data_IF_859341084288
#
_entry.id   IF_859341084288
#
_cell.length_a   1.000
_cell.length_b   1.000
_cell.length_c   1.000
_cell.angle_alpha   90.00
_cell.angle_beta   90.00
_cell.angle_gamma   90.00
#
_symmetry.space_group_name_H-M   'P 1'
#
loop_
_entity.id
_entity.type
_entity.pdbx_description
1 polymer ?
#
# COMPACT_ATOMS: atom_id res chain seq x y z
N UNK A 1 -3.39 -8.49 8.90
CA UNK A 1 -2.86 -7.67 8.65
C UNK A 1 -3.29 -6.58 10.34
N UNK A 2 -4.43 -6.54 9.54
CA UNK A 2 -5.19 -5.61 11.52
C UNK A 2 -5.08 -5.87 12.65
N UNK A 3 -4.69 -7.27 12.94
CA UNK A 3 -4.06 -7.48 14.35
C UNK A 3 -2.68 -6.93 14.42
N UNK A 4 -1.92 -7.03 13.75
CA UNK A 4 -0.18 -6.53 13.48
C UNK A 4 -0.59 -4.62 13.60
N UNK A 5 -2.01 -4.27 12.65
CA UNK A 5 -1.79 -2.66 13.13
C UNK A 5 -1.79 -2.12 14.53
N UNK A 6 -2.80 -3.09 14.98
CA UNK A 6 -2.88 -2.80 16.74
C UNK A 6 -1.62 -2.55 17.43
N UNK A 7 -0.89 -3.19 16.91
CA UNK A 7 0.64 -3.16 17.84
C UNK A 7 1.66 -2.22 17.18
N UNK A 8 1.42 -2.19 16.16
CA UNK A 8 2.15 -0.99 15.41
C UNK A 8 2.10 0.40 16.62
N UNK A 9 1.32 1.16 16.80
CA UNK A 9 1.23 2.22 17.90
C UNK A 9 2.41 1.91 19.11
N UNK A 10 1.51 0.94 19.32
CA UNK A 10 2.40 0.53 20.94
C UNK A 10 3.92 -0.04 20.74
N UNK A 11 4.34 -0.20 19.47
CA UNK A 11 5.71 -0.41 18.66
C UNK A 11 6.46 0.56 18.87
N UNK A 12 5.73 1.67 18.49
CA UNK A 12 6.58 2.86 18.27
C UNK A 12 6.52 3.77 19.72
N UNK A 13 5.38 3.80 20.48
CA UNK A 13 6.07 3.91 21.42
C UNK A 13 7.00 3.49 22.59
N UNK A 14 7.09 2.53 22.38
CA UNK A 14 8.00 1.29 23.21
C UNK A 14 9.25 2.05 22.17
N UNK A 15 9.37 2.07 21.44
CA UNK A 15 11.20 2.37 20.77
C UNK A 15 11.39 3.94 21.07
N UNK A 16 10.18 4.59 21.01
CA UNK A 16 10.24 6.25 21.90
C UNK A 16 10.47 6.64 23.16
N UNK A 17 10.00 5.99 24.16
CA UNK A 17 9.98 6.12 25.38
C UNK A 17 10.12 4.86 26.68
N UNK A 18 10.12 3.95 25.85
CA UNK A 18 9.79 2.39 26.76
C UNK A 18 8.69 1.94 26.80
N UNK A 19 8.54 1.15 28.17
CA UNK A 19 7.54 0.46 28.93
C UNK A 19 6.73 1.59 29.90
N UNK A 20 7.24 2.77 30.29
CA UNK A 20 7.14 4.29 30.40
C UNK A 20 5.83 4.26 29.65
N UNK A 21 6.32 4.86 28.69
CA UNK A 21 5.47 6.08 27.50
C UNK A 21 4.45 4.62 26.90
N UNK A 22 4.21 3.98 27.07
CA UNK A 22 3.25 2.96 26.84
C UNK A 22 1.79 3.15 28.32
N UNK A 23 2.54 2.57 29.30
CA UNK A 23 1.61 2.99 30.23
C UNK A 23 1.30 4.23 30.40
N UNK A 24 1.86 5.28 30.06
CA UNK A 24 0.97 6.51 30.17
C UNK A 24 0.31 6.63 28.96
N UNK A 25 0.29 6.18 27.29
CA UNK A 25 -0.28 6.60 26.33
C UNK A 25 -1.29 5.41 25.50
N UNK A 26 -1.24 4.24 26.64
CA UNK A 26 -2.30 3.11 25.61
C UNK A 26 -3.34 3.36 25.92
N UNK A 27 -3.87 4.29 25.82
CA UNK A 27 -5.45 4.14 25.59
C UNK A 27 -5.68 5.12 24.11
N UNK A 28 -4.33 5.92 24.04
CA UNK A 28 -4.26 6.81 22.32
C UNK A 28 -3.54 5.87 21.12
N UNK A 29 -2.84 5.05 21.77
CA UNK A 29 -2.56 4.29 21.12
C UNK A 29 -3.06 2.95 20.54
N UNK A 30 -3.82 2.27 21.54
CA UNK A 30 -5.38 1.41 21.40
C UNK A 30 -6.37 2.04 20.25
N UNK A 31 -7.07 3.88 20.51
CA UNK A 31 -7.47 3.95 19.62
C UNK A 31 -7.15 4.41 18.38
N UNK A 32 -5.84 4.53 18.19
CA UNK A 32 -5.40 4.72 17.01
C UNK A 32 -5.13 3.14 16.05
N UNK A 33 -4.67 2.46 16.74
CA UNK A 33 -4.69 0.84 16.55
C UNK A 33 -5.66 0.20 16.09
N UNK A 34 -6.75 0.40 16.60
CA UNK A 34 -8.19 -0.16 16.41
C UNK A 34 -8.94 0.17 15.48
N UNK A 35 -9.19 1.77 15.07
CA UNK A 35 -9.23 2.50 14.36
C UNK A 35 -9.11 2.27 12.90
N UNK A 36 -7.49 2.27 13.00
CA UNK A 36 -6.66 2.18 12.05
C UNK A 36 -7.42 0.38 11.34
N UNK A 37 -7.20 -0.36 12.26
CA UNK A 37 -7.46 -2.18 11.71
C UNK A 37 -8.81 -2.26 11.62
N UNK A 38 -9.60 -1.70 11.93
CA UNK A 38 -11.54 -1.84 11.65
C UNK A 38 -11.54 -1.32 10.37
N UNK A 39 -11.05 -0.35 10.17
CA UNK A 39 -11.19 0.50 8.80
C UNK A 39 -10.75 0.21 7.94
N UNK A 40 -8.99 -0.26 8.03
CA UNK A 40 -8.39 -1.73 6.76
C UNK A 40 -8.58 -2.77 6.48
N UNK A 41 -9.69 -2.99 7.69
CA UNK A 41 -10.32 -4.35 7.59
C UNK A 41 -11.31 -4.43 6.48
N UNK A 42 -12.86 -3.49 6.48
CA UNK A 42 -13.88 -2.93 5.96
C UNK A 42 -13.33 -2.63 4.63
N UNK A 43 -12.29 -1.86 4.21
CA UNK A 43 -11.81 -1.04 3.39
C UNK A 43 -11.22 -2.15 2.02
N UNK A 44 -10.24 -2.77 2.53
CA UNK A 44 -9.60 -3.97 2.09
C UNK A 44 -10.85 -4.99 1.40
N UNK A 45 -11.84 -5.58 2.31
CA UNK A 45 -12.82 -6.61 1.95
C UNK A 45 -14.04 -6.19 1.22
N UNK A 46 -14.39 -4.56 1.68
CA UNK A 46 -15.87 -4.33 1.05
C UNK A 46 -15.59 -3.61 0.10
N UNK A 47 -14.48 -2.37 -0.13
CA UNK A 47 -14.34 -1.21 -1.26
C UNK A 47 -13.22 -1.99 -2.30
N UNK A 48 -11.88 -2.34 -1.82
CA UNK A 48 -10.60 -2.45 -3.00
C UNK A 48 -9.41 -2.63 -1.88
N UNK A 49 -8.70 -3.22 -2.90
CA UNK A 49 -7.16 -3.22 -2.25
C UNK A 49 -6.77 -1.93 -2.50
N UNK A 50 -7.06 -0.98 -2.83
CA UNK A 50 -6.40 0.53 -3.49
C UNK A 50 -6.08 1.12 -2.04
N UNK A 51 -7.09 1.05 -1.48
CA UNK A 51 -7.76 2.45 -0.79
C UNK A 51 -7.73 1.84 0.89
N UNK A 52 -7.20 0.80 1.38
CA UNK A 52 -7.55 0.58 3.14
C UNK A 52 -6.10 1.52 3.31
N UNK A 53 -4.66 1.67 3.58
CA UNK A 53 -4.11 2.89 3.79
C UNK A 53 -4.61 3.76 4.12
N UNK A 54 -4.86 4.51 2.85
CA UNK A 54 -5.48 5.87 2.94
C UNK A 54 -6.63 6.36 3.99
N UNK A 55 -8.02 5.50 3.83
CA UNK A 55 -8.84 5.45 4.44
C UNK A 55 -8.48 5.23 5.90
N UNK A 56 -7.96 4.17 6.48
CA UNK A 56 -7.30 3.83 7.62
C UNK A 56 -6.42 4.71 8.48
N UNK A 57 -6.00 5.41 7.89
CA UNK A 57 -5.36 6.53 8.54
C UNK A 57 -5.80 7.75 8.70
N UNK A 58 -6.94 8.31 7.69
CA UNK A 58 -7.99 8.99 7.96
C UNK A 58 -9.14 9.02 9.04
N UNK A 59 -9.75 7.90 9.31
CA UNK A 59 -10.51 7.71 10.35
C UNK A 59 -9.23 7.47 11.71
N UNK A 60 -8.15 6.66 11.45
CA UNK A 60 -7.73 6.11 12.52
C UNK A 60 -7.09 7.91 12.98
N UNK A 61 -6.54 9.28 11.88
CA UNK A 61 -6.40 10.47 13.02
C UNK A 61 -7.62 11.14 13.34
N UNK A 62 -8.70 11.04 12.51
CA UNK A 62 -9.62 11.93 12.86
C UNK A 62 -10.37 11.43 14.67
N UNK A 63 -10.48 9.69 14.86
CA UNK A 63 -10.74 8.92 16.20
C UNK A 63 -9.94 9.12 17.19
N UNK A 64 -8.41 9.66 16.96
CA UNK A 64 -7.43 10.22 17.68
C UNK A 64 -7.74 11.53 18.58
N UNK A 65 -7.97 12.59 17.38
CA UNK A 65 -8.30 13.66 17.37
C UNK A 65 -9.10 13.82 18.28
N UNK A 66 -10.19 13.01 18.06
CA UNK A 66 -11.10 13.10 18.68
C UNK A 66 -11.16 12.51 20.21
N UNK A 67 -10.60 11.68 20.19
CA UNK A 67 -10.51 10.60 21.60
C UNK A 67 -9.47 11.73 22.08
N UNK A 68 -8.28 12.64 21.84
CA UNK A 68 -7.63 13.41 22.56
C UNK A 68 -8.01 14.46 22.95
N UNK A 69 -8.94 15.39 22.46
CA UNK A 69 -10.45 15.80 22.92
C UNK A 69 -10.96 15.92 24.49
N UNK A 70 -10.82 14.33 25.01
CA UNK A 70 -11.72 14.07 26.06
C UNK A 70 -10.66 13.34 27.31
N UNK A 71 -9.57 12.76 26.22
CA UNK A 71 -8.75 12.27 27.15
C UNK A 71 -7.35 13.05 27.26
N UNK A 72 -6.34 13.21 27.87
CA UNK A 72 -4.87 13.34 27.91
C UNK A 72 -3.91 12.59 28.60
N UNK A 73 -3.22 12.28 28.49
CA UNK A 73 -1.51 12.10 28.79
C UNK A 73 -1.35 12.43 30.54
N UNK A 74 -1.11 11.93 31.64
CA UNK A 74 -0.65 12.64 32.23
C UNK A 74 0.46 13.42 32.58
N UNK A 75 1.39 13.06 32.04
CA UNK A 75 2.35 14.20 31.06
C UNK A 75 2.39 15.59 30.94
N UNK A 76 1.75 15.14 29.64
CA UNK A 76 1.21 16.31 29.09
C UNK A 76 0.17 17.25 29.56
N UNK A 77 -0.46 17.12 30.29
CA UNK A 77 -1.14 17.58 31.35
C UNK A 77 0.08 18.40 32.43
N UNK A 78 0.99 18.05 32.82
CA UNK A 78 1.97 17.98 33.64
C UNK A 78 2.65 19.22 32.99
N UNK A 79 3.21 19.42 31.97
CA UNK A 79 4.11 19.85 31.26
C UNK A 79 3.03 21.17 30.60
N UNK A 80 2.16 20.70 30.15
CA UNK A 80 1.30 22.15 30.17
C UNK A 80 1.05 22.86 31.27
N UNK A 81 0.96 22.54 32.26
CA UNK A 81 1.18 23.21 33.88
C UNK A 81 2.03 23.72 34.12
N UNK A 82 3.32 23.05 33.82
CA UNK A 82 4.42 23.59 34.14
C UNK A 82 5.03 24.54 33.19
N UNK A 83 5.05 24.91 31.78
CA UNK A 83 5.56 26.41 31.35
C UNK A 83 6.57 25.37 30.55
N UNK A 84 6.76 24.39 30.48
CA UNK A 84 8.07 24.10 29.81
C UNK A 84 7.93 24.05 28.23
N UNK A 85 8.79 24.49 27.54
CA UNK A 85 9.56 24.78 26.35
C UNK A 85 8.88 24.62 25.42
N UNK A 86 8.85 25.73 24.25
CA UNK A 86 7.95 26.01 22.67
C UNK A 86 8.32 24.84 21.99
N UNK A 87 9.27 23.95 22.26
CA UNK A 87 9.71 23.27 20.79
C UNK A 87 8.79 21.87 21.62
N UNK A 88 8.62 21.56 22.29
CA UNK A 88 7.87 20.07 22.96
C UNK A 88 6.11 20.66 22.82
N UNK A 89 6.24 21.82 23.26
CA UNK A 89 4.44 22.19 22.94
C UNK A 89 4.05 22.41 21.56
N UNK A 90 4.81 22.74 20.60
CA UNK A 90 4.74 22.18 19.31
C UNK A 90 4.57 21.07 18.57
N UNK A 91 5.47 20.43 19.11
CA UNK A 91 5.18 18.39 19.12
C UNK A 91 3.97 18.04 19.60
N UNK A 92 3.39 18.61 20.80
CA UNK A 92 2.19 18.47 21.29
C UNK A 92 1.12 19.33 21.13
N UNK A 93 1.44 20.29 20.77
CA UNK A 93 0.27 21.15 20.28
C UNK A 93 -0.42 20.70 18.40
N UNK A 94 0.86 20.14 17.80
CA UNK A 94 -0.18 19.45 16.61
C UNK A 94 -0.96 17.98 16.79
N UNK A 95 -1.34 18.31 17.88
CA UNK A 95 -2.32 17.13 18.02
C UNK A 95 -2.91 17.03 18.94
N UNK A 96 -2.70 17.63 20.39
CA UNK A 96 -3.67 17.59 20.99
C UNK A 96 -3.65 19.19 22.07
N UNK A 97 -4.35 20.08 21.85
CA UNK A 97 -4.32 20.99 22.58
C UNK A 97 -4.04 21.20 24.07
N UNK A 98 -3.46 21.74 24.57
CA UNK A 98 -3.51 22.42 25.39
C UNK A 98 -4.11 23.57 24.95
N UNK A 99 -5.02 24.06 25.99
CA UNK A 99 -5.61 25.80 25.30
C UNK A 99 -4.74 26.48 25.74
N UNK A 100 -3.97 26.73 24.59
CA UNK A 100 -3.24 27.95 24.47
C UNK A 100 -3.99 28.89 23.85
N UNK A 101 -4.55 29.97 24.04
CA UNK A 101 -5.73 30.92 23.43
C UNK A 101 -4.89 31.60 22.32
N UNK A 102 -3.82 31.38 21.75
CA UNK A 102 -3.41 31.45 20.31
C UNK A 102 -4.09 30.42 19.38
N UNK A 103 -5.45 31.40 19.06
CA UNK A 103 -5.94 30.74 17.74
C UNK A 103 -5.02 30.52 16.76
N UNK A 104 -5.84 29.22 15.97
CA UNK A 104 -4.82 28.69 14.97
C UNK A 104 -3.81 29.89 14.42
N UNK A 105 -2.96 30.33 14.05
CA UNK A 105 -2.03 31.26 12.94
C UNK A 105 -2.98 30.37 11.73
N UNK A 106 -3.28 29.73 11.08
CA UNK A 106 -4.05 29.59 10.35
C UNK A 106 -5.75 29.63 9.86
N UNK A 107 -6.39 29.80 9.07
CA UNK A 107 -7.88 29.55 8.71
C UNK A 107 -8.13 28.95 8.63
N UNK A 108 -9.81 28.11 8.63
CA UNK A 108 -9.88 26.50 8.54
C UNK A 108 -10.21 26.72 7.03
N UNK A 109 -10.03 27.41 5.85
CA UNK A 109 -10.26 27.58 4.81
C UNK A 109 -8.64 27.25 3.91
N UNK A 110 -7.75 27.86 5.00
CA UNK A 110 -6.34 27.59 4.43
C UNK A 110 -5.81 26.68 4.37
N UNK A 111 -6.36 25.52 5.99
CA UNK A 111 -5.58 24.21 6.52
C UNK A 111 -6.45 23.27 5.38
N UNK A 112 -7.79 23.66 4.63
CA UNK A 112 -8.37 22.92 4.04
C UNK A 112 -7.61 22.97 2.39
N UNK A 113 -7.16 24.18 2.01
CA UNK A 113 -6.59 24.52 1.04
C UNK A 113 -5.25 23.94 0.54
N UNK A 114 -4.46 23.72 2.05
CA UNK A 114 -3.14 23.32 2.05
C UNK A 114 -3.06 21.37 1.84
N UNK A 115 -4.52 20.75 2.14
CA UNK A 115 -4.64 19.92 2.56
C UNK A 115 -5.69 19.27 1.16
N UNK A 116 -6.09 20.30 0.36
CA UNK A 116 -6.52 19.82 -0.84
C UNK A 116 -6.20 18.79 -1.79
N UNK A 117 -4.70 18.79 -2.05
CA UNK A 117 -4.10 17.58 -3.12
C UNK A 117 -4.78 16.01 -2.78
N UNK A 118 -4.39 16.30 -1.20
CA UNK A 118 -4.98 14.67 -0.71
C UNK A 118 -5.96 14.46 -0.56
N UNK A 119 -7.26 15.57 -0.50
CA UNK A 119 -8.61 15.29 -0.72
C UNK A 119 -9.07 14.98 -2.12
N UNK A 120 -8.43 15.55 -2.90
CA UNK A 120 -8.47 15.33 -4.44
C UNK A 120 -7.94 13.78 -4.72
N UNK A 121 -6.89 13.71 -4.50
CA UNK A 121 -6.21 12.22 -4.66
C UNK A 121 -7.02 11.11 -4.46
N UNK A 122 -7.71 11.24 -2.80
CA UNK A 122 -8.55 10.45 -1.96
C UNK A 122 -9.44 10.32 -2.97
N UNK A 123 -10.14 11.00 -2.94
CA UNK A 123 -11.90 10.96 -4.12
C UNK A 123 -11.36 10.37 -5.25
N UNK A 124 -10.89 11.02 -6.03
CA UNK A 124 -10.22 10.27 -7.77
C UNK A 124 -10.03 9.11 -7.44
N UNK A 125 -9.39 8.40 -6.57
CA UNK A 125 -8.41 7.04 -6.53
C UNK A 125 -9.50 6.02 -5.91
N UNK A 126 -10.55 6.74 -5.08
CA UNK A 126 -11.85 5.82 -4.28
C UNK A 126 -12.84 5.87 -5.92
N UNK A 127 -13.35 6.95 -6.49
CA UNK A 127 -14.18 7.01 -7.76
C UNK A 127 -13.37 5.96 -8.81
N UNK A 128 -12.12 5.86 -9.10
CA UNK A 128 -11.36 4.99 -10.16
C UNK A 128 -11.28 3.42 -9.51
N UNK A 129 -11.19 3.42 -8.26
CA UNK A 129 -11.51 2.17 -7.50
C UNK A 129 -13.35 1.41 -7.54
N UNK A 130 -13.97 2.18 -7.92
CA UNK A 130 -15.41 1.96 -7.67
C UNK A 130 -15.74 0.54 -8.51
N UNK A 131 -16.26 0.12 -8.44
CA UNK A 131 -17.43 -1.72 -9.31
C UNK A 131 -17.29 -1.00 -10.56
N UNK A 132 -18.64 -0.31 -10.03
CA UNK A 132 -18.88 0.65 -11.21
C UNK A 132 -18.25 1.88 -12.45
N UNK A 133 -17.55 1.94 -11.39
CA UNK A 133 -16.67 2.57 -12.60
C UNK A 133 -15.67 1.80 -13.61
N UNK A 134 -15.16 0.91 -13.14
CA UNK A 134 -14.45 -0.38 -13.60
C UNK A 134 -15.28 -1.07 -14.27
N UNK A 135 -16.47 -1.43 -14.36
CA UNK A 135 -17.22 -1.56 -15.37
C UNK A 135 -17.50 -1.31 -16.54
N UNK A 136 -17.47 -0.19 -16.39
CA UNK A 136 -17.17 0.96 -17.63
C UNK A 136 -16.12 0.13 -18.99
N UNK A 137 -14.71 -0.43 -18.25
CA UNK A 137 -14.01 -0.75 -19.30
C UNK A 137 -13.70 -2.53 -19.26
N UNK A 138 -14.69 -2.69 -18.48
CA UNK A 138 -14.99 -4.57 -18.80
C UNK A 138 -15.29 -4.71 -20.38
N UNK A 139 -15.56 -5.94 -20.18
CA UNK A 139 -15.61 -6.49 -21.92
C UNK A 139 -17.44 -6.55 -21.54
N UNK A 140 -17.73 -5.51 -22.54
CA UNK A 140 -19.35 -5.29 -22.63
C UNK A 140 -19.71 -3.96 -22.50
N UNK A 141 -18.53 -3.16 -21.70
CA UNK A 141 -18.80 -1.71 -20.86
C UNK A 141 -18.86 -0.92 -22.48
N UNK A 142 -19.07 0.55 -21.72
CA UNK A 142 -19.19 0.96 -22.53
C UNK A 142 -18.01 1.96 -23.46
N UNK A 143 -16.87 1.53 -22.43
CA UNK A 143 -15.46 2.50 -22.64
C UNK A 143 -14.49 1.19 -22.72
N UNK A 144 -15.22 0.09 -23.23
CA UNK A 144 -14.12 -1.03 -23.57
C UNK A 144 -13.34 -1.06 -24.21
N UNK A 145 -13.41 -0.30 -25.67
CA UNK A 145 -12.86 0.26 -26.64
C UNK A 145 -11.55 1.05 -26.09
N UNK A 146 -11.52 2.16 -24.88
CA UNK A 146 -10.61 2.18 -24.72
C UNK A 146 -9.25 1.21 -23.88
N UNK A 147 -9.56 -0.16 -24.09
CA UNK A 147 -8.72 -0.68 -23.59
C UNK A 147 -8.52 -1.71 -24.37
N UNK A 148 -6.77 -2.20 -24.77
CA UNK A 148 -5.88 -2.63 -25.67
C UNK A 148 -5.99 -4.08 -25.50
N UNK A 149 -5.87 -5.20 -26.19
CA UNK A 149 -5.25 -6.24 -26.07
C UNK A 149 -4.42 -7.04 -26.79
N UNK A 150 -3.05 -6.80 -26.30
CA UNK A 150 -1.79 -7.56 -27.25
C UNK A 150 -1.63 -8.89 -26.93
N UNK A 151 -1.94 -9.81 -28.07
CA UNK A 151 -1.62 -10.87 -27.80
C UNK A 151 -0.28 -11.13 -27.74
N UNK A 152 0.78 -11.45 -27.19
CA UNK A 152 2.49 -11.50 -27.88
C UNK A 152 3.13 -12.42 -28.55
N UNK A 153 3.52 -12.30 -29.71
CA UNK A 153 3.69 -13.02 -30.97
C UNK A 153 4.72 -13.78 -30.56
N UNK A 154 4.91 -15.19 -30.65
CA UNK A 154 5.19 -16.43 -30.27
C UNK A 154 5.07 -16.95 -28.84
N UNK A 155 4.37 -16.56 -28.16
CA UNK A 155 4.02 -16.83 -26.85
C UNK A 155 3.12 -17.33 -26.17
N UNK A 156 1.99 -16.24 -26.99
CA UNK A 156 -0.04 -16.75 -26.22
C UNK A 156 0.12 -18.08 -26.87
N UNK A 157 -0.26 -18.77 -25.79
CA UNK A 157 -1.21 -19.97 -25.52
C UNK A 157 0.47 -20.87 -26.11
N UNK A 158 1.68 -21.01 -26.48
CA UNK A 158 2.04 -21.69 -27.05
C UNK A 158 2.86 -22.09 -25.41
N UNK A 159 2.92 -22.05 -24.19
CA UNK A 159 3.40 -22.05 -22.99
C UNK A 159 2.04 -22.98 -22.70
N UNK A 160 2.54 -24.60 -22.56
CA UNK A 160 1.91 -25.10 -21.38
C UNK A 160 2.22 -25.44 -20.26
N UNK A 161 1.06 -25.25 -19.27
CA UNK A 161 1.75 -25.96 -17.73
C UNK A 161 1.35 -27.82 -18.08
N UNK A 162 1.99 -28.86 -17.37
CA UNK A 162 1.96 -29.74 -17.36
C UNK A 162 1.96 -30.53 -16.33
N UNK A 163 1.58 -32.15 -15.96
CA UNK A 163 1.89 -32.62 -14.15
C UNK A 163 2.76 -32.60 -14.18
N UNK A 164 3.72 -32.41 -12.97
CA UNK A 164 2.61 -32.38 -11.50
C UNK A 164 1.79 -30.64 -11.33
N UNK A 165 2.06 -29.96 -11.95
CA UNK A 165 2.03 -28.56 -11.56
C UNK A 165 0.41 -28.41 -11.54
N UNK A 166 -0.14 -28.88 -12.99
CA UNK A 166 -1.74 -28.98 -13.26
C UNK A 166 -1.94 -30.20 -14.00
N UNK A 167 -3.15 -30.55 -13.35
CA UNK A 167 -3.43 -32.15 -13.48
C UNK A 167 -3.86 -32.40 -15.09
N UNK A 168 -4.37 -31.41 -15.40
CA UNK A 168 -4.72 -31.15 -17.47
C UNK A 168 -3.93 -30.20 -18.14
N UNK A 169 -3.05 -30.43 -19.50
CA UNK A 169 -1.95 -29.55 -19.83
C UNK A 169 -2.75 -28.15 -20.09
N UNK A 170 -2.71 -27.09 -19.94
CA UNK A 170 -3.20 -26.20 -19.71
C UNK A 170 -2.24 -24.81 -20.35
N UNK A 171 -2.73 -24.31 -21.60
CA UNK A 171 -1.59 -23.45 -22.34
C UNK A 171 -2.14 -21.74 -21.30
N UNK A 172 -0.92 -21.29 -21.40
CA UNK A 172 -0.77 -19.82 -20.95
C UNK A 172 -0.93 -18.70 -21.75
N UNK A 173 -1.85 -18.06 -21.52
CA UNK A 173 -2.14 -16.21 -22.33
C UNK A 173 -1.12 -15.41 -21.72
N UNK A 174 -0.46 -15.37 -22.96
CA UNK A 174 0.48 -14.16 -22.86
C UNK A 174 0.12 -12.79 -24.06
N UNK A 175 -0.99 -12.27 -23.09
CA UNK A 175 -2.00 -10.73 -23.92
C UNK A 175 -1.42 -9.88 -22.69
N UNK A 176 -0.37 -8.91 -23.47
CA UNK A 176 -0.57 -7.63 -22.47
C UNK A 176 -1.66 -6.84 -22.88
N UNK A 177 -2.59 -6.54 -21.43
CA UNK A 177 -3.54 -5.56 -21.52
C UNK A 177 -2.68 -4.40 -21.33
N UNK A 178 -3.12 -3.52 -22.09
CA UNK A 178 -2.92 -1.96 -22.16
C UNK A 178 -4.04 -1.05 -22.19
N UNK A 179 -4.33 -0.11 -20.81
CA UNK A 179 -5.49 0.36 -19.92
C UNK A 179 -4.61 1.40 -19.62
N UNK A 180 -5.13 2.57 -20.33
CA UNK A 180 -3.93 3.94 -19.94
C UNK A 180 -5.48 4.71 -18.92
N UNK A 181 -6.73 4.44 -19.22
CA UNK A 181 -7.46 5.41 -18.83
C UNK A 181 -8.38 4.76 -17.64
N UNK A 182 -8.23 3.38 -17.15
CA UNK A 182 -8.92 2.93 -15.66
C UNK A 182 -7.64 2.36 -14.99
N UNK A 183 -6.15 3.16 -15.30
CA UNK A 183 -5.22 2.35 -14.56
C UNK A 183 -5.64 3.60 -13.42
N UNK A 184 -4.99 3.12 -12.00
CA UNK A 184 -5.02 3.82 -11.03
C UNK A 184 -3.96 5.58 -11.08
N UNK A 185 -2.87 4.78 -11.80
CA UNK A 185 -1.86 6.15 -12.35
C UNK A 185 -2.42 6.87 -13.29
N UNK A 186 -3.85 7.04 -13.93
CA UNK A 186 -4.22 8.17 -14.85
C UNK A 186 -5.29 8.94 -13.37
N UNK A 187 -5.59 8.31 -12.52
CA UNK A 187 -6.58 8.80 -11.20
C UNK A 187 -5.34 10.01 -10.74
N UNK A 188 -4.19 9.25 -10.39
CA UNK A 188 -3.15 10.05 -9.68
C UNK A 188 -2.86 11.15 -10.27
N UNK A 189 -2.55 11.06 -11.92
CA UNK A 189 -2.37 12.37 -13.10
C UNK A 189 -2.94 13.56 -12.87
N UNK A 190 -4.58 13.12 -12.76
CA UNK A 190 -6.17 13.94 -12.79
C UNK A 190 -5.88 14.79 -11.59
N UNK A 191 -5.61 13.82 -10.44
CA UNK A 191 -5.20 14.49 -8.90
C UNK A 191 -4.26 15.76 -9.35
N UNK A 192 -2.95 15.65 -9.88
CA UNK A 192 -2.10 16.30 -9.72
C UNK A 192 -2.75 17.35 -10.47
N UNK A 193 -3.21 17.37 -11.12
CA UNK A 193 -3.77 18.62 -12.78
C UNK A 193 -4.77 19.35 -11.93
N UNK A 194 -5.71 18.77 -11.01
CA UNK A 194 -6.83 19.34 -10.62
C UNK A 194 -6.26 19.95 -9.40
N UNK A 195 -5.23 19.78 -8.65
CA UNK A 195 -4.20 20.32 -7.28
C UNK A 195 -3.38 21.04 -7.86
N UNK A 196 -3.11 21.47 -9.13
CA UNK A 196 -2.64 22.68 -9.86
C UNK A 196 -3.68 23.92 -9.66
N UNK A 197 -4.60 23.29 -10.39
CA UNK A 197 -5.84 24.14 -10.45
C UNK A 197 -6.12 24.97 -9.07
N UNK A 198 -6.47 24.20 -8.32
CA UNK A 198 -7.07 24.63 -7.02
C UNK A 198 -5.65 25.07 -6.26
N UNK A 199 -4.69 25.17 -6.41
CA UNK A 199 -3.42 25.70 -5.33
C UNK A 199 -3.19 27.16 -6.62
N UNK A 200 -3.45 27.21 -7.53
CA UNK A 200 -2.93 27.86 -9.14
C UNK A 200 -1.80 28.04 -8.80
N UNK A 201 -1.11 26.72 -9.36
CA UNK A 201 0.25 26.73 -9.79
C UNK A 201 0.05 26.67 -11.37
N UNK A 202 1.28 27.76 -11.87
CA UNK A 202 1.28 28.18 -13.34
C UNK A 202 1.93 26.73 -13.86
N UNK A 203 1.51 26.56 -15.12
CA UNK A 203 1.52 25.79 -16.24
C UNK A 203 3.33 25.27 -16.40
N UNK A 204 4.12 26.66 -16.30
CA UNK A 204 5.70 26.07 -16.56
C UNK A 204 5.73 25.57 -15.19
N UNK A 205 5.38 25.77 -14.12
CA UNK A 205 6.11 25.07 -12.68
C UNK A 205 5.39 23.81 -13.09
N UNK A 206 4.61 23.46 -13.09
CA UNK A 206 3.45 22.04 -13.15
C UNK A 206 4.66 21.61 -13.99
N UNK A 207 4.78 21.69 -15.55
CA UNK A 207 6.16 21.03 -16.16
C UNK A 207 7.45 20.93 -16.05
N UNK A 208 7.45 21.86 -15.49
CA UNK A 208 9.08 21.54 -14.72
C UNK A 208 8.78 20.61 -13.87
N UNK A 209 8.26 20.99 -13.25
CA UNK A 209 7.94 19.59 -11.78
C UNK A 209 7.76 18.09 -12.19
N UNK A 210 7.15 18.03 -13.18
CA UNK A 210 6.72 16.48 -14.04
C UNK A 210 8.01 16.13 -14.78
N UNK A 211 9.07 17.21 -15.27
CA UNK A 211 10.03 16.99 -16.13
C UNK A 211 11.22 16.62 -15.17
N UNK A 212 11.03 17.04 -13.93
CA UNK A 212 12.12 16.59 -13.13
C UNK A 212 12.00 16.04 -12.34
N UNK A 213 10.56 15.03 -11.69
CA UNK A 213 10.57 13.92 -11.49
C UNK A 213 10.58 13.38 -12.78
N UNK A 214 9.95 13.17 -13.66
CA UNK A 214 10.39 11.78 -14.49
C UNK A 214 12.28 11.63 -14.95
N UNK A 215 13.15 12.75 -14.32
CA UNK A 215 14.22 12.66 -14.23
C UNK A 215 14.94 11.83 -13.35
N UNK A 216 14.34 12.42 -12.22
CA UNK A 216 14.57 11.71 -10.72
C UNK A 216 14.17 10.03 -10.99
N UNK A 217 12.87 10.02 -11.24
CA UNK A 217 12.35 8.59 -11.66
C UNK A 217 12.67 7.69 -12.41
N UNK A 218 13.65 7.96 -13.45
CA UNK A 218 14.11 6.84 -14.88
C UNK A 218 14.70 5.99 -14.72
N UNK A 219 15.20 5.93 -13.24
CA UNK A 219 16.55 4.77 -12.45
C UNK A 219 15.26 3.55 -11.77
N UNK A 220 14.40 4.32 -10.88
CA UNK A 220 13.43 3.24 -10.37
C UNK A 220 12.62 2.59 -11.14
N UNK A 221 12.45 3.48 -12.09
CA UNK A 221 10.94 3.06 -13.46
C UNK A 221 12.03 1.68 -14.25
N UNK A 222 13.42 1.75 -14.78
CA UNK A 222 14.10 0.96 -15.45
C UNK A 222 13.98 0.21 -14.37
N UNK A 223 14.36 0.49 -13.03
CA UNK A 223 14.84 -1.15 -12.41
C UNK A 223 13.54 -1.95 -11.98
N UNK A 224 12.08 -1.18 -12.06
CA UNK A 224 11.16 -2.05 -11.65
C UNK A 224 10.84 -2.36 -13.29
N UNK A 225 11.02 -2.03 -14.49
CA UNK A 225 10.90 -2.74 -15.20
C UNK A 225 11.50 -3.97 -15.64
N UNK A 226 13.15 -3.77 -15.47
CA UNK A 226 14.11 -4.97 -15.16
C UNK A 226 13.78 -6.17 -14.53
N UNK A 227 12.60 -5.47 -13.31
CA UNK A 227 12.35 -6.85 -12.06
C UNK A 227 11.10 -7.62 -12.41
N UNK A 228 10.15 -6.92 -13.39
CA UNK A 228 8.94 -7.04 -13.84
C UNK A 228 9.34 -8.42 -15.19
N UNK A 229 10.56 -7.96 -15.90
CA UNK A 229 11.02 -8.59 -17.48
C UNK A 229 11.19 -10.12 -17.05
N UNK A 230 12.42 -9.79 -15.74
CA UNK A 230 12.61 -10.97 -14.86
C UNK A 230 11.42 -12.12 -14.15
N UNK A 231 10.19 -11.65 -13.86
CA UNK A 231 9.79 -12.30 -13.34
C UNK A 231 8.34 -13.01 -14.43
N UNK A 232 8.63 -11.92 -15.46
CA UNK A 232 7.72 -13.06 -16.71
C UNK A 232 8.73 -14.20 -17.27
N UNK A 233 9.87 -13.62 -17.61
CA UNK A 233 10.48 -14.80 -17.72
C UNK A 233 10.84 -15.96 -16.65
N UNK A 234 11.22 -15.80 -15.95
CA UNK A 234 10.43 -16.79 -14.99
C UNK A 234 9.61 -17.81 -14.72
N UNK A 235 8.30 -17.16 -15.17
CA UNK A 235 7.07 -17.73 -14.72
C UNK A 235 6.67 -18.33 -16.12
N UNK A 236 7.33 -17.71 -17.36
CA UNK A 236 7.20 -18.55 -18.70
C UNK A 236 7.65 -19.44 -19.19
N UNK A 237 9.16 -19.19 -18.85
CA UNK A 237 10.21 -20.37 -19.10
C UNK A 237 9.79 -21.73 -18.39
N UNK A 238 8.74 -21.64 -16.90
CA UNK A 238 8.89 -22.63 -15.93
C UNK A 238 9.86 -22.17 -14.98
N UNK A 239 10.74 -21.94 -14.73
CA UNK A 239 11.29 -22.12 -13.95
C UNK A 239 10.79 -21.28 -12.26
N UNK A 240 9.98 -20.80 -12.11
CA UNK A 240 9.10 -20.36 -11.00
C UNK A 240 8.44 -21.67 -10.41
N UNK A 241 7.73 -22.23 -11.67
CA UNK A 241 7.11 -23.79 -11.34
C UNK A 241 7.96 -25.13 -10.63
N UNK A 242 9.11 -25.06 -11.27
CA UNK A 242 10.18 -25.66 -10.82
C UNK A 242 11.08 -25.74 -9.50
N UNK A 243 11.04 -24.35 -9.13
CA UNK A 243 11.48 -23.97 -8.25
C UNK A 243 10.47 -24.29 -6.96
N UNK A 244 9.04 -23.91 -7.23
CA UNK A 244 8.35 -24.18 -6.60
C UNK A 244 7.75 -26.01 -6.12
N UNK A 245 8.10 -26.62 -7.06
CA UNK A 245 8.01 -27.82 -6.40
C UNK A 245 8.70 -28.64 -5.80
N UNK A 246 10.43 -28.03 -6.20
CA UNK A 246 11.40 -28.30 -5.13
C UNK A 246 10.86 -27.83 -3.55
N UNK A 247 10.25 -26.54 -3.17
CA UNK A 247 9.80 -25.75 -2.38
C UNK A 247 9.03 -26.65 -1.34
N UNK A 248 8.08 -27.13 -2.75
CA UNK A 248 6.70 -27.96 -2.39
C UNK A 248 7.41 -29.38 -1.65
N UNK A 249 8.39 -29.44 -1.56
CA UNK A 249 9.13 -31.13 -1.09
C UNK A 249 9.68 -30.51 0.34
N UNK A 250 8.82 -29.45 1.02
CA UNK A 250 9.48 -29.22 2.30
C UNK A 250 8.01 -29.16 2.95
N UNK A 251 6.93 -29.80 2.27
CA UNK A 251 5.55 -30.37 2.68
C UNK A 251 5.09 -29.22 3.69
N UNK A 252 4.68 -29.14 4.78
CA UNK A 252 3.90 -28.47 6.10
C UNK A 252 4.85 -27.80 6.55
N UNK A 253 5.84 -27.58 6.30
CA UNK A 253 6.79 -26.14 7.14
C UNK A 253 7.45 -25.45 6.10
N UNK A 254 6.77 -25.62 4.63
CA UNK A 254 6.43 -24.02 4.43
C UNK A 254 6.29 -22.88 4.38
N UNK A 255 4.94 -23.48 4.89
CA UNK A 255 4.18 -22.01 5.10
C UNK A 255 4.89 -21.08 6.45
N UNK A 256 5.92 -21.31 7.34
CA UNK A 256 6.82 -21.29 8.10
C UNK A 256 7.97 -20.22 7.36
N UNK A 257 8.49 -21.32 6.19
CA UNK A 257 9.66 -20.49 5.18
C UNK A 257 8.98 -19.99 4.43
N UNK A 258 8.19 -19.84 4.17
CA UNK A 258 7.53 -18.69 2.86
C UNK A 258 7.52 -16.55 3.36
N UNK A 259 7.01 -16.61 4.31
CA UNK A 259 7.88 -15.09 4.50
C UNK A 259 9.03 -14.63 4.99
N UNK A 260 9.77 -15.37 5.07
CA UNK A 260 11.80 -15.55 5.00
C UNK A 260 12.03 -15.74 3.13
N UNK A 261 11.10 -15.96 2.37
CA UNK A 261 11.19 -15.69 0.72
C UNK A 261 11.04 -14.76 0.58
N UNK A 262 9.99 -14.23 0.83
CA UNK A 262 9.44 -12.88 0.64
C UNK A 262 10.45 -11.96 1.24
N UNK A 263 10.69 -12.11 2.55
CA UNK A 263 11.79 -10.75 3.15
C UNK A 263 13.11 -10.87 2.76
N UNK A 264 14.25 -12.36 1.82
CA UNK A 264 14.88 -12.05 0.87
C UNK A 264 14.46 -11.22 -0.14
N UNK A 265 13.28 -11.22 -0.75
CA UNK A 265 13.12 -10.85 -2.04
C UNK A 265 12.86 -9.04 -2.05
N UNK A 266 12.46 -8.65 -0.57
CA UNK A 266 12.73 -7.25 -0.79
C UNK A 266 13.74 -6.91 -0.18
N UNK A 267 14.66 -7.83 0.20
CA UNK A 267 15.92 -7.53 1.13
C UNK A 267 16.70 -7.20 -0.51
N UNK A 268 16.53 -8.16 -1.23
CA UNK A 268 17.45 -8.20 -2.32
C UNK A 268 17.20 -6.76 -3.38
N UNK A 269 16.01 -6.69 -3.41
CA UNK A 269 14.90 -5.52 -4.47
C UNK A 269 14.76 -4.11 -4.22
N UNK A 270 15.00 -4.15 -2.59
CA UNK A 270 14.29 -3.09 -1.95
C UNK A 270 12.40 -2.27 -2.16
N UNK A 271 11.89 -3.36 -3.01
CA UNK A 271 10.03 -3.45 -3.05
C UNK A 271 9.71 -4.21 -2.95
N UNK A 272 8.37 -4.10 -1.92
CA UNK A 272 7.52 -5.06 -1.65
C UNK A 272 6.81 -5.36 -2.71
N UNK A 273 6.37 -4.42 -3.63
CA UNK A 273 5.68 -4.71 -4.94
C UNK A 273 6.60 -5.97 -6.03
N UNK A 274 8.12 -5.62 -5.95
CA UNK A 274 8.73 -6.13 -7.05
C UNK A 274 8.91 -7.91 -6.36
N UNK A 275 8.98 -7.79 -5.15
CA UNK A 275 8.62 -8.86 -4.15
C UNK A 275 8.07 -9.81 -5.08
N UNK A 276 6.29 -9.71 -4.60
CA UNK A 276 5.29 -9.84 -5.08
C UNK A 276 5.21 -10.09 -6.34
N UNK A 277 5.88 -9.50 -7.20
CA UNK A 277 5.90 -9.83 -8.92
C UNK A 277 6.65 -11.15 -8.76
N UNK A 278 7.85 -11.02 -8.46
CA UNK A 278 8.88 -12.32 -8.47
C UNK A 278 7.65 -13.58 -8.10
N UNK A 279 7.36 -13.61 -6.47
CA UNK A 279 6.83 -14.70 -5.79
C UNK A 279 5.65 -14.97 -5.91
N UNK A 280 4.97 -14.09 -5.80
CA UNK A 280 3.74 -14.60 -5.73
C UNK A 280 3.03 -15.68 -6.49
N UNK A 281 3.38 -15.95 -7.64
CA UNK A 281 3.15 -17.23 -8.60
C UNK A 281 3.85 -18.45 -8.08
N UNK A 282 5.00 -18.26 -7.73
CA UNK A 282 5.90 -19.24 -6.81
C UNK A 282 4.78 -19.63 -5.81
N UNK A 283 4.86 -18.79 -4.90
CA UNK A 283 3.70 -18.78 -3.45
C UNK A 283 2.53 -19.91 -3.59
N UNK A 284 2.02 -18.80 -4.77
CA UNK A 284 0.41 -19.79 -5.05
C UNK A 284 0.49 -21.40 -5.93
N UNK A 285 1.74 -21.65 -6.72
CA UNK A 285 2.13 -22.88 -6.94
C UNK A 285 2.84 -23.28 -6.01
N UNK A 286 3.17 -23.51 -5.23
CA UNK A 286 3.70 -24.13 -3.95
C UNK A 286 2.09 -24.61 -2.71
N UNK A 287 2.03 -23.85 -2.90
CA UNK A 287 0.23 -24.04 -2.00
C UNK A 287 -0.13 -24.91 -2.48
N UNK A 288 -0.67 -25.22 -4.00
CA UNK A 288 -1.49 -25.84 -4.77
C UNK A 288 -0.73 -26.97 -4.67
N UNK A 289 0.50 -27.53 -4.31
CA UNK A 289 1.07 -28.48 -4.11
C UNK A 289 0.81 -29.69 -3.17
N UNK A 290 1.01 -28.44 -2.11
CA UNK A 290 1.40 -29.21 -0.33
C UNK A 290 -0.15 -29.12 -0.04
N UNK A 291 -1.35 -28.54 -0.82
CA UNK A 291 -2.99 -28.50 -0.48
C UNK A 291 -3.07 -27.47 0.68
N UNK A 292 -1.93 -26.33 1.09
CA UNK A 292 -2.55 -25.02 1.46
C UNK A 292 -3.40 -24.17 0.72
N UNK A 293 -4.01 -23.41 1.33
CA UNK A 293 -4.60 -21.89 0.72
C UNK A 293 -3.68 -21.55 -0.02
N UNK A 294 -3.88 -20.67 -1.23
CA UNK A 294 -2.82 -20.05 -2.23
C UNK A 294 -2.91 -18.62 -1.61
N UNK A 295 -3.93 -18.33 -1.03
CA UNK A 295 -4.11 -16.95 -0.69
C UNK A 295 -3.18 -16.78 0.72
N UNK A 296 -3.35 -17.70 1.25
CA UNK A 296 -2.67 -17.94 2.90
C UNK A 296 -0.76 -17.35 2.48
N UNK A 297 -0.34 -18.15 1.54
CA UNK A 297 0.95 -17.80 1.20
C UNK A 297 1.23 -17.04 0.35
N UNK A 298 0.49 -16.40 -0.48
CA UNK A 298 0.70 -14.57 -1.46
C UNK A 298 0.44 -13.66 -0.21
N UNK A 299 -0.35 -13.86 0.84
CA UNK A 299 -0.63 -12.83 1.49
C UNK A 299 0.87 -12.97 2.53
N UNK A 300 1.48 -13.98 3.19
CA UNK A 300 2.55 -14.24 3.72
C UNK A 300 4.11 -13.59 2.86
N UNK A 301 3.90 -13.97 1.73
CA UNK A 301 4.54 -13.37 0.64
C UNK A 301 4.46 -11.51 1.25
N UNK A 302 3.50 -11.06 0.95
CA UNK A 302 3.60 -9.93 1.01
C UNK A 302 4.17 -9.10 2.85
N UNK A 303 3.33 -9.77 3.64
CA UNK A 303 3.57 -9.69 5.21
C UNK A 303 5.07 -9.55 5.57
N UNK A 304 5.43 -11.01 5.14
CA UNK A 304 7.08 -11.10 4.85
C UNK A 304 7.91 -10.14 4.45
N UNK A 305 7.67 -9.73 3.47
CA UNK A 305 8.50 -9.00 2.16
C UNK A 305 8.30 -7.30 3.16
N UNK A 306 7.17 -7.02 3.48
CA UNK A 306 7.22 -5.61 4.52
C UNK A 306 8.40 -5.29 5.18
N UNK A 307 8.83 -6.61 5.95
CA UNK A 307 9.65 -6.56 6.91
C UNK A 307 11.03 -6.47 6.75
N UNK A 308 11.30 -6.68 5.20
CA UNK A 308 12.63 -7.19 4.16
C UNK A 308 13.14 -5.91 4.21
N UNK A 309 12.44 -4.53 4.40
CA UNK A 309 12.71 -2.93 3.61
C UNK A 309 13.67 -2.35 4.61
N UNK A 310 13.47 -3.17 6.69
CA UNK A 310 14.22 -2.51 7.48
C UNK A 310 15.44 -2.43 7.51
N UNK A 311 16.45 -3.08 6.54
CA UNK A 311 18.23 -3.14 6.30
C UNK A 311 18.12 -2.47 5.51
#
# INVERSE_FOLDING_TARGET
>A
LPFLSVLVPFWLVAMMDGWRGIKETWPAALVAGVSFAITQYLTSNFIGPELPDITSALVSLISLTLFLKFWQPARAAKAAVAGVSPAISAFAGGFGGARSTSASPYSFGQILKAWSPFLILTVLVTIWTLKPFKALFAVGGVLESWVLYFAIPHLDQLVIKVAPIVLNPTPIAAIYKLDPVSATGTAIFFSALISMLVLRIDVKTGLTTLRDTLIELKLPILSIGMVLAFAFVTNYSGMSSTLALVLAGTGVLFPFFSPFLAWLGVFLTGSDTSSNALFSSLQATTAHQIGVDPTLLVAANTSGGVTGKMI
#
